data_IF_195826009410
#
_entry.id   IF_195826009410
#
_cell.length_a   1.000
_cell.length_b   1.000
_cell.length_c   1.000
_cell.angle_alpha   90.00
_cell.angle_beta   90.00
_cell.angle_gamma   90.00
#
_symmetry.space_group_name_H-M   'P 1'
#
loop_
_entity.id
_entity.type
_entity.pdbx_description
1 polymer ?
#
# COMPACT_ATOMS: atom_id res chain seq x y z
N UNK A 1 -5.39 11.27 18.20
CA UNK A 1 -6.42 10.65 19.36
C UNK A 1 -5.82 11.54 20.46
N UNK A 2 -6.78 11.63 21.58
CA UNK A 2 -6.76 12.02 23.01
C UNK A 2 -5.91 11.20 23.95
N UNK A 3 -4.99 12.17 24.66
CA UNK A 3 -3.96 11.08 26.06
C UNK A 3 -4.78 9.85 26.69
N UNK A 4 -6.21 10.16 26.75
CA UNK A 4 -6.53 9.07 27.03
C UNK A 4 -7.03 8.17 26.01
N UNK A 5 -7.08 7.84 24.71
CA UNK A 5 -7.03 7.26 23.62
C UNK A 5 -5.64 6.45 23.68
N UNK A 6 -4.52 6.70 23.73
CA UNK A 6 -2.84 6.37 23.61
C UNK A 6 -2.31 5.47 25.31
N UNK A 7 -3.50 5.79 25.79
CA UNK A 7 -3.22 5.37 27.25
C UNK A 7 -2.78 3.61 27.43
N UNK A 8 -3.32 3.19 26.30
CA UNK A 8 -3.47 1.52 26.36
C UNK A 8 -2.11 0.85 25.42
N UNK A 9 -1.43 1.95 24.20
CA UNK A 9 -0.07 1.49 23.68
C UNK A 9 0.76 2.49 24.26
N UNK A 10 2.08 1.59 24.06
CA UNK A 10 3.11 1.62 24.05
C UNK A 10 4.39 1.56 23.40
N UNK A 11 5.37 2.48 23.50
CA UNK A 11 6.49 2.40 22.58
C UNK A 11 7.54 2.27 23.06
N UNK A 12 7.98 1.18 23.65
CA UNK A 12 9.40 0.77 24.08
C UNK A 12 10.67 1.20 22.96
N UNK A 13 11.07 2.04 23.46
CA UNK A 13 13.01 2.21 23.17
C UNK A 13 14.10 0.86 23.32
N UNK A 14 13.87 0.50 22.64
CA UNK A 14 15.21 -0.68 22.40
C UNK A 14 16.52 -0.05 22.87
N UNK A 15 17.00 -0.99 24.09
CA UNK A 15 17.83 -0.90 25.13
C UNK A 15 19.52 -0.38 24.35
N UNK A 16 19.31 -0.76 23.20
CA UNK A 16 20.60 -1.00 22.07
C UNK A 16 20.97 0.64 21.76
N UNK A 17 20.74 1.57 22.24
CA UNK A 17 20.47 3.20 22.35
C UNK A 17 21.04 3.83 20.83
N UNK A 18 20.39 3.20 19.57
CA UNK A 18 20.41 3.98 18.57
C UNK A 18 19.24 4.62 19.08
N UNK A 19 17.81 4.58 19.46
CA UNK A 19 16.97 5.54 19.90
C UNK A 19 15.62 5.13 18.59
N UNK A 20 15.94 4.04 17.76
CA UNK A 20 14.64 3.27 17.16
C UNK A 20 13.69 2.50 17.73
N UNK A 21 12.58 2.34 17.74
CA UNK A 21 11.47 1.92 17.80
C UNK A 21 11.17 0.59 17.24
N UNK A 22 11.41 -0.09 17.71
CA UNK A 22 10.98 -1.58 16.87
C UNK A 22 9.77 -2.29 17.83
N UNK A 23 9.34 -1.96 18.60
CA UNK A 23 8.57 -2.87 19.67
C UNK A 23 6.76 -1.96 19.51
N UNK A 24 6.17 -2.23 19.80
CA UNK A 24 4.67 -1.96 20.37
C UNK A 24 4.35 -3.16 21.64
N UNK A 25 3.68 -2.21 22.26
CA UNK A 25 2.90 -3.08 23.61
C UNK A 25 1.75 -2.27 23.24
N UNK A 26 0.53 -3.37 23.90
CA UNK A 26 -0.80 -3.01 24.40
C UNK A 26 -1.47 -3.51 25.31
N UNK A 27 -2.71 -2.43 26.21
CA UNK A 27 -2.97 -3.56 27.13
C UNK A 27 -4.26 -3.44 26.91
N UNK A 28 -4.80 -4.79 27.32
CA UNK A 28 -6.52 -4.91 27.01
C UNK A 28 -6.86 -4.72 28.62
N UNK A 29 -8.16 -4.45 28.63
CA UNK A 29 -9.26 -4.28 29.87
C UNK A 29 -8.60 -5.23 31.07
N UNK A 30 -8.82 -4.50 31.90
CA UNK A 30 -8.51 -6.04 33.03
C UNK A 30 -9.53 -6.59 33.37
N UNK A 31 -9.32 -7.72 33.28
CA UNK A 31 -10.47 -9.03 33.14
C UNK A 31 -10.80 -9.23 34.79
N UNK A 32 -11.92 -8.76 34.83
CA UNK A 32 -12.83 -9.21 36.82
C UNK A 32 -12.87 -10.85 36.86
N UNK A 33 -12.93 -11.38 37.25
CA UNK A 33 -12.96 -13.06 37.66
C UNK A 33 -14.40 -12.75 37.88
N UNK A 34 -15.39 -14.45 37.49
CA UNK A 34 -16.74 -14.81 38.27
C UNK A 34 -16.22 -14.12 39.69
N UNK A 35 -15.71 -14.60 40.19
CA UNK A 35 -15.07 -14.44 41.65
C UNK A 35 -14.74 -13.18 42.55
N UNK A 36 -14.75 -11.26 41.19
CA UNK A 36 -14.79 -10.60 41.69
C UNK A 36 -13.32 -10.28 41.99
N UNK A 37 -12.07 -11.29 41.38
CA UNK A 37 -10.52 -10.49 41.99
C UNK A 37 -10.53 -10.28 40.29
N UNK A 38 -9.91 -9.26 39.92
CA UNK A 38 -8.71 -8.73 39.26
C UNK A 38 -7.34 -9.19 38.33
N UNK A 39 -7.69 -9.79 37.19
CA UNK A 39 -6.51 -10.53 36.89
C UNK A 39 -5.67 -9.85 36.38
N UNK A 40 -5.60 -8.09 36.24
CA UNK A 40 -5.23 -7.54 35.20
C UNK A 40 -5.14 -7.36 33.74
N UNK A 41 -4.78 -6.38 33.74
CA UNK A 41 -4.94 -6.48 31.94
C UNK A 41 -3.80 -7.30 31.50
N UNK A 42 -4.25 -7.70 30.38
CA UNK A 42 -3.52 -8.53 29.29
C UNK A 42 -3.12 -7.93 28.36
N UNK A 43 -1.51 -8.06 28.52
CA UNK A 43 -0.29 -7.55 28.06
C UNK A 43 0.18 -8.17 26.41
N UNK A 44 -0.10 -7.16 25.26
CA UNK A 44 0.13 -7.98 24.42
C UNK A 44 1.58 -7.10 23.73
N UNK A 45 2.25 -7.69 23.58
CA UNK A 45 3.74 -6.79 22.98
C UNK A 45 4.07 -7.78 21.55
N UNK A 46 4.68 -7.06 20.01
CA UNK A 46 5.01 -6.95 18.86
C UNK A 46 6.07 -6.54 18.61
N UNK A 47 7.09 -6.90 18.21
CA UNK A 47 8.59 -6.80 16.92
C UNK A 47 8.35 -6.98 15.66
N UNK A 48 8.24 -5.60 15.63
CA UNK A 48 9.00 -5.53 14.23
C UNK A 48 10.43 -4.74 13.75
N UNK A 49 10.56 -4.71 12.12
CA UNK A 49 11.96 -3.99 11.75
C UNK A 49 11.70 -2.45 12.28
N UNK A 50 10.79 -1.98 12.21
CA UNK A 50 10.21 -0.25 12.84
C UNK A 50 8.77 -0.27 13.07
N UNK A 51 8.91 0.71 13.82
CA UNK A 51 7.68 1.29 14.39
C UNK A 51 7.65 3.05 14.59
N UNK A 52 6.54 3.26 13.95
CA UNK A 52 6.24 4.52 14.13
C UNK A 52 5.35 5.07 15.12
N UNK A 53 5.80 5.40 16.42
CA UNK A 53 4.91 6.47 17.39
C UNK A 53 3.93 7.52 16.73
N UNK A 54 3.08 8.33 17.50
CA UNK A 54 2.28 8.91 17.05
C UNK A 54 2.77 10.37 16.55
N UNK A 55 3.95 10.95 16.87
CA UNK A 55 4.74 12.40 16.54
C UNK A 55 5.54 11.73 15.54
N UNK A 56 5.69 10.40 14.65
CA UNK A 56 6.45 10.16 13.20
C UNK A 56 5.73 10.76 12.68
N UNK A 57 6.27 11.45 11.45
CA UNK A 57 5.60 12.85 10.20
C UNK A 57 5.68 11.70 9.15
N UNK A 58 4.63 11.91 8.00
CA UNK A 58 4.87 11.80 6.73
C UNK A 58 6.66 11.24 6.10
N UNK A 59 7.10 12.32 6.85
CA UNK A 59 8.48 12.26 6.17
C UNK A 59 9.41 10.66 6.62
N UNK A 60 9.07 10.57 7.87
CA UNK A 60 9.53 10.07 8.48
C UNK A 60 9.32 8.39 7.77
N UNK A 61 8.13 8.42 7.66
CA UNK A 61 7.47 7.18 7.08
C UNK A 61 7.94 6.64 5.72
N UNK A 62 8.28 8.00 4.92
CA UNK A 62 8.61 7.72 3.59
C UNK A 62 10.40 7.23 3.60
N UNK A 63 11.32 8.08 4.08
CA UNK A 63 12.40 7.33 4.72
C UNK A 63 12.63 6.14 4.65
N UNK A 64 11.68 4.90 5.20
CA UNK A 64 11.63 3.55 5.18
C UNK A 64 11.26 2.99 3.57
N UNK A 65 10.84 4.01 2.62
CA UNK A 65 10.30 3.43 1.31
C UNK A 65 10.96 4.26 0.22
N UNK A 66 11.91 5.16 0.68
CA UNK A 66 13.09 5.91 -0.62
C UNK A 66 13.81 4.66 -0.64
N UNK A 67 14.28 3.82 -0.14
CA UNK A 67 15.43 3.04 -0.33
C UNK A 67 14.75 1.86 -1.44
N UNK A 68 13.56 1.66 -1.49
CA UNK A 68 12.42 0.63 -2.35
C UNK A 68 12.18 1.48 -3.84
N UNK A 69 12.22 2.81 -3.85
CA UNK A 69 12.12 3.92 -4.69
C UNK A 69 13.35 3.65 -5.72
N UNK A 70 14.67 4.03 -5.11
CA UNK A 70 15.82 3.56 -6.02
C UNK A 70 15.61 2.09 -6.45
N UNK A 71 15.49 1.29 -5.51
CA UNK A 71 15.18 -0.26 -5.99
C UNK A 71 14.60 -0.16 -7.43
N UNK A 72 13.68 0.09 -7.71
CA UNK A 72 12.76 0.19 -8.43
C UNK A 72 13.46 1.00 -10.31
N UNK A 73 13.89 2.52 -10.19
CA UNK A 73 14.74 2.65 -10.94
C UNK A 73 16.29 1.71 -11.27
N UNK A 74 16.67 0.71 -10.59
CA UNK A 74 17.57 -0.08 -10.91
C UNK A 74 17.11 -1.52 -11.42
N UNK A 75 15.64 -1.61 -11.61
CA UNK A 75 14.83 -2.71 -12.35
C UNK A 75 14.15 -3.91 -11.42
N UNK A 76 14.06 -3.46 -10.47
CA UNK A 76 13.46 -4.56 -9.38
C UNK A 76 11.77 -3.87 -9.24
N UNK A 77 11.14 -5.20 -9.65
CA UNK A 77 9.66 -4.90 -8.86
C UNK A 77 9.82 -4.51 -7.21
N UNK A 78 9.02 -3.41 -6.79
CA UNK A 78 8.63 -3.36 -5.50
C UNK A 78 7.29 -3.15 -5.33
N UNK A 79 6.43 -3.62 -4.01
CA UNK A 79 5.55 -3.49 -3.51
C UNK A 79 5.45 -3.03 -2.14
N UNK A 80 4.86 -1.96 -2.26
CA UNK A 80 4.51 -1.30 -0.71
C UNK A 80 2.68 -1.24 -0.17
N UNK A 81 2.37 -1.74 0.76
CA UNK A 81 0.71 -2.16 1.10
C UNK A 81 0.89 -2.06 2.44
N UNK A 82 -0.43 -0.51 2.63
CA UNK A 82 -1.10 -0.61 3.52
C UNK A 82 -1.77 -1.27 4.26
N UNK A 83 -1.77 -2.10 5.55
CA UNK A 83 -3.25 -2.95 5.78
C UNK A 83 -3.39 -2.38 7.48
N UNK A 84 -5.00 -2.44 7.94
CA UNK A 84 -5.47 -1.96 9.24
C UNK A 84 -6.75 -1.73 9.18
N UNK A 85 -7.50 -1.26 10.35
CA UNK A 85 -8.74 -1.39 10.22
C UNK A 85 -8.75 -0.07 9.70
N UNK A 86 -10.65 -0.05 9.22
CA UNK A 86 -10.94 1.06 8.45
C UNK A 86 -10.49 2.34 9.52
N UNK A 87 -10.18 3.88 9.26
CA UNK A 87 -9.98 4.51 10.06
C UNK A 87 -8.77 4.80 10.77
N UNK A 88 -7.91 3.23 10.22
CA UNK A 88 -6.68 3.63 11.01
C UNK A 88 -5.32 4.70 10.26
N UNK A 89 -5.59 5.21 9.33
CA UNK A 89 -4.53 6.04 8.62
C UNK A 89 -4.28 4.97 7.12
N UNK A 90 -4.67 3.96 6.25
CA UNK A 90 -4.25 3.36 5.37
C UNK A 90 -3.89 4.43 4.56
N UNK A 91 -4.87 5.45 3.77
CA UNK A 91 -4.90 6.22 2.95
C UNK A 91 -4.57 7.76 3.61
N UNK A 92 -4.38 8.02 4.49
CA UNK A 92 -3.50 9.12 4.84
C UNK A 92 -1.77 8.60 4.58
N UNK A 93 -1.46 7.33 5.02
CA UNK A 93 -0.19 6.98 4.99
C UNK A 93 0.29 7.06 3.11
N UNK A 94 -0.95 6.28 2.27
CA UNK A 94 -0.35 6.29 0.55
C UNK A 94 -0.84 7.50 0.30
N UNK A 95 -1.43 8.01 0.66
CA UNK A 95 -2.45 9.23 -0.72
C UNK A 95 -1.67 10.58 0.03
N UNK A 96 -2.15 10.44 0.67
CA UNK A 96 -1.46 11.52 2.39
C UNK A 96 -3.25 12.04 2.10
N UNK A 97 -3.49 13.78 2.45
CA UNK A 97 -4.85 14.61 2.79
C UNK A 97 -5.02 14.91 1.52
N UNK A 98 -6.44 15.12 1.02
CA UNK A 98 -6.89 15.52 0.04
C UNK A 98 -6.79 16.82 0.10
N UNK A 99 -6.66 17.56 -0.87
CA UNK A 99 -7.14 19.23 -0.85
C UNK A 99 -8.50 19.44 -0.27
N UNK A 100 -9.84 18.99 -1.05
CA UNK A 100 -11.19 18.87 -0.34
C UNK A 100 -11.15 19.04 1.20
N UNK A 101 -10.31 18.86 2.32
CA UNK A 101 -10.30 18.49 3.61
C UNK A 101 -9.52 19.48 4.19
N UNK A 102 -8.74 20.79 3.18
CA UNK A 102 -7.73 21.69 3.43
C UNK A 102 -8.81 23.36 3.08
N UNK A 103 -9.80 23.04 2.56
CA UNK A 103 -10.74 23.99 1.68
C UNK A 103 -11.54 24.07 2.53
N UNK A 104 -11.82 24.62 3.73
CA UNK A 104 -12.93 24.90 4.99
C UNK A 104 -13.09 26.70 4.70
N UNK A 105 -13.79 27.71 4.58
CA UNK A 105 -14.30 28.60 3.93
C UNK A 105 -14.12 29.48 5.36
N UNK A 106 -12.49 30.13 5.16
CA UNK A 106 -12.15 30.66 6.52
C UNK A 106 -10.72 31.24 6.68
N UNK A 107 -9.87 29.89 6.04
CA UNK A 107 -8.44 30.27 5.81
C UNK A 107 -7.88 31.04 4.82
N UNK A 108 -7.45 32.43 5.12
CA UNK A 108 -7.06 33.29 3.67
C UNK A 108 -5.57 32.48 3.81
N UNK A 109 -5.32 31.59 2.40
CA UNK A 109 -4.25 31.02 2.00
C UNK A 109 -3.47 32.04 0.69
N UNK A 110 -2.92 32.83 0.65
CA UNK A 110 -2.31 33.42 -0.51
C UNK A 110 -2.17 32.59 -2.31
N UNK A 111 -2.87 33.02 -2.71
CA UNK A 111 -3.03 32.01 -4.57
C UNK A 111 -1.38 32.23 -4.87
N UNK A 112 -0.43 31.69 -4.47
CA UNK A 112 0.81 31.11 -4.76
C UNK A 112 0.56 30.01 -5.60
N UNK A 113 0.23 29.63 -7.44
CA UNK A 113 0.84 28.12 -7.61
C UNK A 113 1.41 27.56 -7.46
N UNK A 114 2.86 27.61 -6.88
CA UNK A 114 3.60 26.94 -6.35
C UNK A 114 4.10 26.55 -5.14
N UNK A 115 2.84 26.34 -4.47
CA UNK A 115 2.35 26.17 -3.26
C UNK A 115 1.80 25.01 -3.22
N UNK A 116 2.62 23.91 -3.99
CA UNK A 116 2.12 22.88 -4.03
C UNK A 116 2.35 21.97 -2.79
N UNK A 117 0.90 21.84 -1.75
CA UNK A 117 1.36 21.03 -0.56
C UNK A 117 2.54 20.61 0.32
N UNK A 118 2.13 21.64 1.44
CA UNK A 118 2.88 21.72 2.39
C UNK A 118 3.83 20.29 2.98
N UNK A 119 4.84 20.42 3.17
CA UNK A 119 5.19 19.07 3.64
C UNK A 119 4.75 17.91 4.22
N UNK A 120 3.29 18.13 4.87
CA UNK A 120 3.48 17.74 6.25
C UNK A 120 2.13 16.89 5.41
N UNK A 121 1.61 17.15 4.05
CA UNK A 121 0.24 16.31 4.02
C UNK A 121 0.63 15.13 3.04
N UNK A 122 1.33 15.16 2.21
CA UNK A 122 2.00 13.71 1.12
C UNK A 122 2.05 13.00 1.56
N UNK A 123 1.50 11.93 1.29
CA UNK A 123 1.49 10.62 1.95
C UNK A 123 2.65 10.21 0.69
N UNK A 124 2.71 8.28 0.75
CA UNK A 124 3.89 7.48 -0.23
C UNK A 124 3.78 7.42 -1.22
N UNK A 125 2.99 7.26 -1.94
CA UNK A 125 2.45 7.57 -3.52
C UNK A 125 3.10 9.42 -3.83
N UNK A 126 2.74 10.73 -3.44
CA UNK A 126 3.06 11.97 -4.28
C UNK A 126 5.05 11.93 -4.11
N UNK A 127 5.25 11.76 -2.85
CA UNK A 127 6.49 11.57 -2.61
C UNK A 127 7.66 10.47 -3.21
N UNK A 128 6.84 9.30 -3.70
CA UNK A 128 7.73 8.35 -4.27
C UNK A 128 7.84 8.94 -5.76
N UNK A 129 6.66 9.47 -6.13
CA UNK A 129 6.78 9.85 -7.86
C UNK A 129 7.89 10.80 -7.83
N UNK A 130 7.64 11.78 -7.44
CA UNK A 130 8.88 13.13 -6.80
C UNK A 130 10.44 12.50 -7.11
N UNK A 131 10.55 11.69 -6.09
CA UNK A 131 11.91 10.83 -5.78
C UNK A 131 11.95 10.26 -7.32
N UNK A 132 11.38 9.67 -7.84
CA UNK A 132 11.69 9.04 -9.41
C UNK A 132 12.00 9.71 -10.38
N UNK A 133 10.93 10.56 -10.13
CA UNK A 133 11.27 12.02 -11.44
C UNK A 133 12.37 12.75 -11.24
N UNK A 134 12.97 12.97 -9.92
CA UNK A 134 14.49 13.80 -9.63
C UNK A 134 15.37 12.91 -9.83
N UNK A 135 15.56 11.87 -9.52
CA UNK A 135 16.16 10.27 -9.32
C UNK A 135 16.41 10.07 -10.95
N UNK A 136 15.60 9.95 -11.85
CA UNK A 136 15.77 9.54 -13.23
C UNK A 136 16.46 10.60 -13.66
N UNK A 137 16.23 12.19 -13.84
CA UNK A 137 16.71 13.21 -13.99
C UNK A 137 17.87 13.38 -13.49
N UNK A 138 18.74 12.89 -12.51
CA UNK A 138 19.50 12.72 -12.32
C UNK A 138 20.13 11.87 -13.11
N UNK A 139 20.01 11.02 -13.40
CA UNK A 139 20.69 10.05 -13.86
C UNK A 139 20.88 10.36 -15.78
N UNK A 140 20.10 10.76 -16.11
CA UNK A 140 20.53 11.94 -17.40
C UNK A 140 22.05 11.89 -18.04
N UNK A 141 22.60 12.86 -17.09
CA UNK A 141 24.07 13.13 -17.02
C UNK A 141 24.81 11.49 -17.06
N UNK A 142 24.59 10.54 -16.73
CA UNK A 142 24.93 9.10 -16.41
C UNK A 142 24.73 8.15 -18.29
N UNK A 143 23.88 9.11 -18.49
CA UNK A 143 23.19 8.68 -19.92
C UNK A 143 22.41 7.75 -19.87
N UNK A 144 21.56 7.63 -19.11
CA UNK A 144 20.20 7.17 -18.61
C UNK A 144 18.99 8.03 -18.79
N UNK A 145 18.25 6.96 -20.10
CA UNK A 145 16.78 7.60 -20.29
C UNK A 145 15.68 6.70 -19.68
N UNK A 146 14.84 7.33 -19.18
CA UNK A 146 13.58 6.81 -18.39
C UNK A 146 12.22 6.93 -19.42
N UNK A 147 11.47 5.97 -19.63
CA UNK A 147 10.42 6.16 -19.74
C UNK A 147 9.18 5.39 -18.86
N UNK A 148 8.39 6.68 -18.29
CA UNK A 148 7.48 6.50 -16.75
C UNK A 148 6.54 5.97 -17.22
N UNK A 149 5.56 5.37 -17.10
CA UNK A 149 4.26 4.76 -17.25
C UNK A 149 3.27 4.43 -15.90
N UNK A 150 1.95 5.39 -16.00
CA UNK A 150 1.37 4.60 -14.35
C UNK A 150 0.11 4.35 -15.33
N UNK A 151 -0.56 3.46 -14.42
CA UNK A 151 -1.95 2.69 -14.06
C UNK A 151 -2.52 3.14 -12.56
N UNK A 152 -3.85 2.92 -12.70
CA UNK A 152 -4.48 3.09 -11.36
C UNK A 152 -6.08 1.91 -11.18
N UNK A 153 -6.10 1.16 -10.42
CA UNK A 153 -6.90 0.30 -10.52
C UNK A 153 -7.36 -0.27 -8.69
N UNK A 154 -8.78 -0.61 -9.49
CA UNK A 154 -9.55 -0.87 -7.86
C UNK A 154 -10.00 -2.34 -7.80
N UNK A 155 -9.99 -2.97 -6.85
CA UNK A 155 -10.30 -4.64 -6.79
C UNK A 155 -11.61 -4.31 -6.01
N UNK A 156 -12.36 -4.24 -6.57
CA UNK A 156 -13.92 -4.22 -5.55
C UNK A 156 -14.69 -5.43 -5.98
N UNK A 157 -15.36 -5.94 -4.93
CA UNK A 157 -16.27 -7.52 -4.78
C UNK A 157 -15.66 -8.17 -6.04
N UNK A 158 -14.13 -8.61 -5.75
CA UNK A 158 -13.40 -9.56 -6.72
C UNK A 158 -13.61 -9.33 -8.34
N UNK A 159 -14.23 -8.23 -8.66
CA UNK A 159 -13.74 -7.05 -9.80
C UNK A 159 -12.76 -6.26 -9.81
N UNK A 160 -12.11 -6.65 -10.70
CA UNK A 160 -11.29 -5.12 -11.41
C UNK A 160 -11.88 -4.12 -12.04
N UNK A 161 -11.92 -2.83 -11.89
CA UNK A 161 -11.84 -1.75 -12.09
C UNK A 161 -10.89 -0.73 -12.87
N UNK A 162 -10.02 -0.01 -13.83
CA UNK A 162 -9.67 0.81 -14.51
C UNK A 162 -10.40 2.40 -14.15
N UNK A 163 -9.60 2.80 -12.84
CA UNK A 163 -9.61 4.08 -12.44
C UNK A 163 -9.44 5.91 -13.08
N UNK A 164 -8.68 5.32 -14.54
CA UNK A 164 -7.97 6.22 -15.48
C UNK A 164 -9.11 6.02 -16.48
N UNK A 165 -10.36 4.68 -16.99
CA UNK A 165 -10.85 4.44 -17.89
C UNK A 165 -12.05 6.02 -17.54
N UNK A 166 -12.54 5.90 -19.19
CA UNK A 166 -13.46 6.86 -19.61
C UNK A 166 -14.85 6.44 -18.71
N UNK A 167 -15.85 6.62 -18.47
CA UNK A 167 -16.98 6.74 -17.58
C UNK A 167 -17.64 5.97 -18.73
N UNK A 168 -18.46 4.63 -18.25
CA UNK A 168 -19.20 3.99 -19.28
C UNK A 168 -18.49 3.42 -20.39
N UNK A 169 -17.12 2.91 -19.98
CA UNK A 169 -16.24 2.21 -20.60
C UNK A 169 -16.42 0.27 -20.35
N UNK A 170 -16.93 -0.30 -21.29
CA UNK A 170 -17.55 -1.42 -20.73
C UNK A 170 -16.50 -2.60 -21.20
N UNK A 171 -15.22 -2.40 -20.65
CA UNK A 171 -14.44 -3.90 -20.76
C UNK A 171 -14.44 -4.37 -19.87
N UNK A 172 -13.61 -5.74 -19.91
CA UNK A 172 -13.28 -6.54 -19.12
C UNK A 172 -11.77 -6.89 -18.48
N UNK A 173 -11.00 -6.85 -17.37
CA UNK A 173 -10.22 -6.40 -17.14
C UNK A 173 -10.02 -8.00 -16.02
N UNK A 174 -9.46 -8.85 -16.85
CA UNK A 174 -8.58 -10.07 -16.27
C UNK A 174 -7.03 -10.38 -15.77
N UNK A 175 -6.76 -10.95 -15.23
CA UNK A 175 -5.04 -11.16 -14.98
C UNK A 175 -4.95 -12.13 -15.78
N UNK A 176 -3.54 -11.93 -16.05
CA UNK A 176 -3.11 -12.95 -17.42
C UNK A 176 -1.61 -12.86 -16.49
N UNK A 177 -0.85 -14.12 -17.10
CA UNK A 177 0.56 -14.34 -16.79
C UNK A 177 1.31 -14.50 -18.25
N UNK A 178 2.28 -13.65 -18.45
CA UNK A 178 3.15 -13.21 -19.86
C UNK A 178 4.07 -15.06 -19.88
N UNK A 179 5.01 -14.96 -20.73
CA UNK A 179 5.38 -16.60 -21.07
C UNK A 179 6.30 -16.50 -20.21
N UNK A 180 6.70 -15.64 -19.26
CA UNK A 180 7.93 -15.84 -17.86
C UNK A 180 7.12 -15.52 -16.69
N UNK A 181 6.01 -16.28 -16.45
CA UNK A 181 5.18 -16.07 -15.44
C UNK A 181 5.01 -15.06 -15.04
N UNK A 182 5.08 -13.70 -15.51
CA UNK A 182 4.56 -11.92 -14.80
C UNK A 182 3.13 -11.85 -14.80
N UNK A 183 2.54 -11.49 -13.54
CA UNK A 183 0.96 -10.54 -13.34
C UNK A 183 0.83 -9.55 -14.57
N UNK A 184 0.03 -9.33 -14.78
CA UNK A 184 -0.46 -8.10 -15.66
C UNK A 184 -2.25 -8.41 -15.62
N UNK A 185 -2.31 -7.10 -15.79
CA UNK A 185 -4.13 -6.81 -15.98
C UNK A 185 -4.53 -6.40 -17.54
N UNK A 186 -4.92 -6.90 -18.31
CA UNK A 186 -5.68 -6.96 -19.78
C UNK A 186 -6.83 -5.77 -19.71
N UNK A 187 -6.33 -5.03 -20.72
CA UNK A 187 -7.23 -3.70 -21.04
C UNK A 187 -6.72 -2.83 -20.06
N UNK A 188 -5.91 -2.94 -18.93
CA UNK A 188 -5.86 -1.68 -18.34
C UNK A 188 -4.85 -0.63 -19.20
N UNK A 189 -5.57 0.86 -18.76
CA UNK A 189 -4.71 1.79 -19.14
C UNK A 189 -3.57 2.37 -18.65
N UNK A 190 -2.21 2.32 -19.12
CA UNK A 190 -1.11 3.02 -18.52
C UNK A 190 -0.98 4.05 -19.44
N UNK A 191 -0.73 5.21 -19.01
CA UNK A 191 -0.58 6.44 -19.37
C UNK A 191 0.81 6.78 -19.18
N UNK A 192 1.64 7.43 -20.35
CA UNK A 192 3.23 7.93 -20.22
C UNK A 192 2.83 9.03 -19.36
N UNK A 193 3.84 9.51 -18.37
CA UNK A 193 4.10 10.86 -17.49
C UNK A 193 5.30 11.12 -17.40
N UNK A 194 5.88 12.43 -18.09
CA UNK A 194 6.46 12.81 -18.27
C UNK A 194 7.23 14.06 -17.37
N UNK A 195 5.86 14.39 -15.78
CA UNK A 195 6.31 15.14 -14.93
C UNK A 195 5.73 14.66 -13.37
N UNK A 196 5.87 14.84 -12.16
CA UNK A 196 4.78 14.70 -10.88
C UNK A 196 3.28 15.18 -11.33
N UNK A 197 3.15 16.34 -11.62
CA UNK A 197 1.96 17.27 -11.98
C UNK A 197 0.79 15.96 -12.91
N UNK A 198 1.47 15.76 -14.05
CA UNK A 198 0.67 14.38 -14.22
C UNK A 198 0.38 13.44 -13.94
N UNK A 199 1.11 12.86 -12.95
CA UNK A 199 0.61 11.71 -12.38
C UNK A 199 0.41 12.12 -10.93
N UNK A 200 0.07 13.57 -10.16
CA UNK A 200 -1.11 14.17 -9.42
C UNK A 200 -2.34 14.00 -9.98
N UNK A 201 -3.06 14.71 -11.70
CA UNK A 201 -4.07 15.07 -11.99
C UNK A 201 -4.44 13.45 -12.27
N UNK A 202 -3.55 12.24 -12.79
CA UNK A 202 -4.11 11.01 -12.56
C UNK A 202 -4.49 10.45 -11.03
N UNK A 203 -3.98 11.04 -10.28
CA UNK A 203 -4.04 10.43 -8.98
C UNK A 203 -5.48 10.87 -8.68
N UNK A 204 -5.81 12.23 -8.57
CA UNK A 204 -7.52 13.33 -8.62
C UNK A 204 -8.35 12.47 -9.46
N UNK A 205 -7.87 11.94 -10.70
CA UNK A 205 -8.76 11.80 -11.51
C UNK A 205 -9.62 10.57 -10.90
N UNK A 206 -8.08 9.27 -10.66
CA UNK A 206 -8.43 8.07 -9.79
C UNK A 206 -9.75 8.39 -8.77
N UNK A 207 -9.43 9.28 -7.68
CA UNK A 207 -9.99 9.89 -6.42
C UNK A 207 -11.63 10.43 -6.68
N UNK A 208 -11.89 10.58 -7.81
CA UNK A 208 -13.24 11.23 -8.24
C UNK A 208 -13.66 10.22 -8.99
N UNK A 209 -13.44 9.17 -9.36
CA UNK A 209 -13.60 8.12 -9.87
C UNK A 209 -14.57 7.44 -8.57
N UNK A 210 -13.28 6.83 -7.82
CA UNK A 210 -13.98 6.18 -6.49
C UNK A 210 -14.79 6.84 -5.65
N UNK A 211 -14.81 8.14 -5.25
CA UNK A 211 -15.49 8.57 -5.15
C UNK A 211 -17.49 9.07 -5.19
N UNK A 212 -17.30 8.99 -6.97
CA UNK A 212 -18.26 9.13 -7.62
C UNK A 212 -19.05 7.35 -7.53
N UNK A 213 -18.31 6.20 -7.69
CA UNK A 213 -18.39 5.10 -7.65
C UNK A 213 -19.18 5.08 -5.63
N UNK A 214 -18.95 5.89 -4.64
CA UNK A 214 -19.31 5.59 -3.12
C UNK A 214 -20.46 6.69 -2.88
N UNK A 215 -21.30 7.55 -4.09
CA UNK A 215 -22.47 8.06 -3.48
C UNK A 215 -23.78 7.16 -3.75
N UNK A 216 -23.38 6.30 -4.74
CA UNK A 216 -24.25 5.32 -4.90
C UNK A 216 -24.46 4.11 -4.27
N UNK A 217 -23.54 3.62 -3.08
CA UNK A 217 -23.47 2.31 -2.30
C UNK A 217 -22.41 2.72 -0.82
N UNK A 218 -22.98 3.54 0.26
CA UNK A 218 -22.08 3.66 1.51
C UNK A 218 -20.66 3.39 1.22
N UNK A 219 -19.60 4.47 1.50
CA UNK A 219 -18.60 4.45 2.48
C UNK A 219 -17.53 3.24 1.37
N UNK A 220 -17.27 3.40 0.19
CA UNK A 220 -16.52 2.45 -0.84
C UNK A 220 -15.57 2.43 -0.84
N UNK A 221 -14.83 3.42 -0.44
CA UNK A 221 -12.92 3.64 -0.36
C UNK A 221 -12.68 2.58 1.23
N UNK A 222 -13.38 1.91 2.33
CA UNK A 222 -12.95 1.32 3.22
C UNK A 222 -13.16 -0.22 2.62
N UNK A 223 -13.95 -0.28 1.52
CA UNK A 223 -14.70 -1.67 1.01
C UNK A 223 -13.80 -2.33 -0.64
N UNK A 224 -12.74 -1.07 -0.98
CA UNK A 224 -11.79 -1.54 -2.04
C UNK A 224 -10.60 -1.35 -1.55
N UNK A 225 -9.97 -2.41 -2.50
CA UNK A 225 -8.23 -2.06 -2.91
C UNK A 225 -8.20 -1.03 -3.78
N UNK A 226 -7.05 0.09 -3.47
CA UNK A 226 -6.66 0.82 -4.77
C UNK A 226 -5.23 0.45 -4.71
N UNK A 227 -5.06 0.21 -5.90
CA UNK A 227 -3.48 -0.34 -6.49
C UNK A 227 -3.22 0.81 -7.60
N UNK A 228 -2.10 1.28 -7.08
CA UNK A 228 -1.11 2.65 -8.23
C UNK A 228 -0.03 1.87 -8.82
N UNK A 229 0.13 1.73 -9.73
CA UNK A 229 1.49 1.42 -10.76
C UNK A 229 1.98 2.19 -11.21
N UNK A 230 3.76 1.94 -10.95
CA UNK A 230 4.20 2.73 -11.78
C UNK A 230 5.33 1.88 -13.02
N UNK A 231 5.40 1.88 -13.72
CA UNK A 231 6.33 1.03 -14.64
C UNK A 231 7.50 1.97 -15.38
N UNK A 232 9.04 1.79 -14.88
CA UNK A 232 9.87 2.53 -14.95
C UNK A 232 10.79 1.76 -15.98
N UNK A 233 10.43 1.67 -17.23
CA UNK A 233 11.96 1.44 -18.57
C UNK A 233 12.79 2.45 -18.69
N UNK A 234 14.06 1.91 -18.20
CA UNK A 234 15.42 2.69 -18.20
C UNK A 234 16.22 1.96 -19.45
N UNK A 235 17.23 2.89 -20.09
CA UNK A 235 17.87 2.39 -21.27
C UNK A 235 18.91 3.66 -20.96
N UNK A 236 20.37 3.18 -21.06
CA UNK A 236 21.27 3.50 -21.06
C UNK A 236 22.42 3.68 -22.29
N UNK A 237 22.48 4.88 -23.33
CA UNK A 237 22.94 5.31 -24.19
C UNK A 237 24.07 4.89 -24.76
N UNK A 238 24.79 5.39 -23.54
CA UNK A 238 26.32 4.60 -23.32
C UNK A 238 26.82 3.07 -23.21
N UNK A 239 25.98 2.42 -22.77
CA UNK A 239 26.07 1.51 -22.32
C UNK A 239 25.39 0.28 -23.00
N UNK A 240 24.06 0.89 -23.16
CA UNK A 240 23.03 -0.43 -24.29
C UNK A 240 22.42 -0.96 -22.80
N UNK A 241 23.01 -0.96 -21.77
CA UNK A 241 22.03 -1.17 -20.52
C UNK A 241 20.58 -1.12 -20.22
N UNK A 242 19.51 -1.64 -20.42
CA UNK A 242 18.34 -1.66 -20.11
C UNK A 242 18.08 -2.13 -18.33
N UNK A 243 16.94 -1.47 -18.30
CA UNK A 243 16.21 -0.98 -16.61
C UNK A 243 14.58 -2.09 -16.84
N UNK A 244 13.66 -2.55 -16.46
CA UNK A 244 12.57 -2.75 -15.86
C UNK A 244 12.08 -3.01 -14.65
N UNK A 245 11.75 -1.34 -13.97
CA UNK A 245 11.34 -1.44 -12.87
C UNK A 245 9.61 -1.22 -12.74
N UNK A 246 9.18 -1.91 -11.68
CA UNK A 246 7.50 -1.79 -11.47
C UNK A 246 7.35 -1.52 -10.09
N UNK A 247 6.35 -0.46 -9.52
CA UNK A 247 6.21 0.35 -8.18
C UNK A 247 5.05 -0.07 -8.55
N UNK A 248 4.21 -1.55 -6.92
CA UNK A 248 3.32 -1.22 -6.84
C UNK A 248 2.79 -0.74 -5.54
N UNK A 249 2.26 0.33 -5.18
CA UNK A 249 1.85 1.06 -4.13
C UNK A 249 0.89 0.71 -3.61
N UNK A 250 0.14 0.10 -2.49
CA UNK A 250 -1.46 -0.19 -2.52
C UNK A 250 -1.94 0.15 -1.45
N UNK A 251 -3.67 0.86 -1.57
CA UNK A 251 -4.30 0.94 -0.44
C UNK A 251 -5.44 -0.68 -0.28
N UNK A 252 -5.09 -0.89 0.99
CA UNK A 252 -5.98 -2.02 0.94
C UNK A 252 -7.24 -1.67 1.99
N UNK A 253 -8.27 -2.44 1.62
CA UNK A 253 -9.81 -2.23 2.13
C UNK A 253 -9.51 -2.11 3.64
N UNK A 254 -10.98 -2.31 4.05
CA UNK A 254 -10.12 -2.30 6.23
C UNK A 254 -10.23 -3.57 6.42
N UNK A 255 -9.36 -3.93 7.33
CA UNK A 255 -8.96 -5.72 8.23
C UNK A 255 -10.28 -5.93 8.80
N UNK A 256 -10.84 -5.10 9.30
CA UNK A 256 -12.11 -5.50 10.63
C UNK A 256 -12.87 -6.61 10.10
N UNK A 257 -13.21 -7.70 11.10
CA UNK A 257 -14.30 -8.30 10.63
C UNK A 257 -15.45 -7.62 10.78
N UNK A 258 -16.58 -7.63 10.18
CA UNK A 258 -17.95 -7.00 10.34
C UNK A 258 -18.74 -8.24 11.16
N UNK A 259 -19.06 -7.48 12.53
CA UNK A 259 -19.60 -8.03 13.60
C UNK A 259 -20.98 -8.84 12.91
N UNK A 260 -21.18 -9.82 13.13
CA UNK A 260 -22.87 -10.78 11.99
C UNK A 260 -23.95 -9.86 12.50
N UNK A 261 -24.05 -8.87 12.26
CA UNK A 261 -25.04 -7.94 12.80
C UNK A 261 -26.04 -7.67 11.37
N UNK A 262 -27.25 -8.26 11.07
CA UNK A 262 -27.94 -7.93 10.09
C UNK A 262 -28.40 -7.45 9.00
N UNK A 263 -27.20 -7.67 8.49
CA UNK A 263 -26.99 -7.19 6.86
C UNK A 263 -27.62 -8.29 5.79
N UNK A 264 -28.74 -7.74 5.35
CA UNK A 264 -29.72 -8.79 4.37
C UNK A 264 -29.31 -8.25 3.10
N UNK A 265 -28.76 -9.53 1.93
CA UNK A 265 -29.02 -9.08 0.59
C UNK A 265 -27.87 -8.63 0.16
N UNK A 266 -27.52 -7.53 -0.92
CA UNK A 266 -26.01 -7.39 -1.27
C UNK A 266 -25.00 -6.74 -0.74
N UNK A 267 -25.13 -6.19 0.68
CA UNK A 267 -24.42 -6.02 1.45
C UNK A 267 -23.83 -7.04 2.40
N UNK A 268 -24.16 -7.98 2.20
CA UNK A 268 -23.75 -9.60 2.68
C UNK A 268 -22.62 -10.06 2.02
N UNK A 269 -22.97 -9.72 0.67
CA UNK A 269 -22.07 -10.47 -0.50
C UNK A 269 -21.11 -9.56 -0.35
N UNK A 270 -20.92 -8.55 -0.57
CA UNK A 270 -20.23 -6.92 -0.90
C UNK A 270 -19.18 -7.58 0.64
N UNK A 271 -19.78 -7.64 2.17
CA UNK A 271 -18.75 -7.87 3.24
C UNK A 271 -17.95 -8.95 3.18
N UNK A 272 -18.35 -10.36 2.10
CA UNK A 272 -18.20 -11.90 2.44
C UNK A 272 -17.25 -11.52 1.09
N UNK A 273 -17.25 -10.44 0.37
CA UNK A 273 -15.88 -10.50 -0.91
C UNK A 273 -14.27 -10.19 -0.03
N UNK A 274 -14.86 -8.81 0.94
CA UNK A 274 -13.89 -8.20 1.21
C UNK A 274 -12.94 -9.10 2.27
N UNK A 275 -13.75 -9.33 3.22
CA UNK A 275 -13.16 -10.37 3.70
C UNK A 275 -12.61 -11.75 3.44
N UNK A 276 -13.08 -12.23 2.49
CA UNK A 276 -12.75 -13.01 1.33
C UNK A 276 -11.06 -12.62 0.97
N UNK A 277 -10.83 -11.47 0.51
CA UNK A 277 -9.81 -11.07 -0.03
C UNK A 277 -8.36 -11.06 0.74
N UNK A 278 -8.66 -10.21 2.25
CA UNK A 278 -7.84 -10.08 3.04
C UNK A 278 -7.44 -11.87 3.67
N UNK A 279 -8.77 -12.42 4.20
CA UNK A 279 -8.80 -13.78 4.23
C UNK A 279 -7.63 -14.80 3.23
N UNK A 280 -7.81 -14.38 2.02
CA UNK A 280 -6.86 -15.31 0.82
C UNK A 280 -5.72 -14.71 1.10
N UNK A 281 -5.26 -13.48 1.58
CA UNK A 281 -4.05 -12.90 2.10
C UNK A 281 -3.42 -13.03 2.81
N UNK A 282 -3.52 -13.39 4.15
CA UNK A 282 -3.44 -14.30 4.78
C UNK A 282 -2.97 -15.62 4.64
N UNK A 283 -3.89 -16.39 3.90
CA UNK A 283 -3.37 -18.03 3.30
C UNK A 283 -2.46 -18.06 2.42
N UNK A 284 -2.48 -17.52 1.88
CA UNK A 284 -1.14 -17.11 0.93
C UNK A 284 0.47 -16.76 1.99
N UNK A 285 -0.03 -15.71 2.85
CA UNK A 285 1.06 -15.49 3.93
C UNK A 285 1.44 -16.72 4.42
N UNK A 286 0.58 -17.77 5.23
CA UNK A 286 0.75 -18.99 6.08
C UNK A 286 1.50 -20.32 4.96
N UNK A 287 1.25 -20.43 4.08
CA UNK A 287 1.50 -21.31 2.84
C UNK A 287 3.02 -20.91 2.64
N UNK A 288 3.38 -19.37 1.95
CA UNK A 288 4.72 -18.88 1.93
C UNK A 288 5.17 -19.50 3.64
N UNK A 289 5.24 -18.93 4.69
CA UNK A 289 6.07 -19.23 5.91
C UNK A 289 6.29 -20.51 6.00
N UNK A 290 4.65 -21.53 5.77
CA UNK A 290 4.88 -23.00 5.94
C UNK A 290 5.88 -23.74 4.87
N UNK A 291 6.27 -22.82 4.03
CA UNK A 291 7.08 -23.50 2.97
C UNK A 291 6.51 -24.27 1.86
N UNK A 292 4.98 -24.36 1.84
CA UNK A 292 4.20 -25.15 1.28
C UNK A 292 4.04 -25.43 -0.10
N UNK A 293 4.00 -26.27 -0.70
CA UNK A 293 4.73 -26.90 -2.28
C UNK A 293 3.31 -26.13 -2.98
N UNK A 294 2.12 -25.79 -2.46
CA UNK A 294 1.22 -25.14 -3.46
C UNK A 294 0.94 -23.44 -2.61
N UNK A 295 0.57 -22.45 -3.43
CA UNK A 295 0.09 -21.22 -2.64
C UNK A 295 -0.87 -21.05 -3.45
N UNK A 296 -2.04 -20.57 -2.68
CA UNK A 296 -3.33 -20.34 -3.15
C UNK A 296 -3.42 -19.12 -3.82
N UNK A 297 -2.52 -18.35 -4.14
CA UNK A 297 -2.28 -16.94 -5.04
C UNK A 297 -3.92 -16.70 -5.64
N UNK A 298 -4.13 -17.95 -6.36
CA UNK A 298 -5.43 -17.72 -7.20
C UNK A 298 -7.23 -17.48 -6.66
N UNK A 299 -7.12 -17.89 -5.53
CA UNK A 299 -8.30 -17.49 -4.41
C UNK A 299 -8.79 -16.39 -4.69
N UNK A 300 -8.33 -15.37 -4.56
CA UNK A 300 -8.65 -13.56 -4.67
C UNK A 300 -7.81 -12.86 -5.87
N UNK A 301 -8.98 -11.97 -6.99
CA UNK A 301 -8.17 -11.58 -7.30
C UNK A 301 -6.92 -10.38 -6.72
N UNK A 302 -7.15 -10.07 -5.34
CA UNK A 302 -5.94 -9.42 -4.74
C UNK A 302 -4.64 -10.21 -4.88
N UNK A 303 -4.70 -11.74 -4.40
CA UNK A 303 -3.55 -12.30 -4.10
C UNK A 303 -3.15 -13.12 -5.51
N UNK A 304 -4.12 -12.69 -6.48
CA UNK A 304 -3.41 -13.04 -7.98
C UNK A 304 -2.94 -12.15 -8.57
N UNK A 305 -3.34 -10.82 -8.14
CA UNK A 305 -2.61 -9.75 -8.97
C UNK A 305 -1.16 -9.65 -8.01
N UNK A 306 -1.07 -9.82 -6.92
CA UNK A 306 -0.03 -9.80 -6.10
C UNK A 306 0.90 -11.01 -5.85
N UNK A 307 0.40 -12.00 -6.72
CA UNK A 307 1.05 -13.29 -7.02
C UNK A 307 3.04 -12.90 -6.95
N UNK A 308 3.51 -11.88 -8.27
CA UNK A 308 4.96 -11.76 -8.11
C UNK A 308 5.64 -10.78 -6.97
N UNK A 309 4.94 -10.11 -5.97
CA UNK A 309 5.15 -9.16 -4.71
C UNK A 309 5.42 -10.22 -4.05
N UNK A 310 4.39 -11.10 -4.00
CA UNK A 310 4.43 -11.94 -2.63
C UNK A 310 5.33 -13.28 -2.95
N UNK A 311 5.53 -13.32 -4.39
CA UNK A 311 5.95 -14.89 -4.18
C UNK A 311 7.45 -14.65 -4.48
N UNK A 312 8.06 -14.05 -4.01
CA UNK A 312 9.82 -13.46 -3.97
C UNK A 312 10.35 -12.76 -5.11
N UNK A 313 9.83 -12.26 -6.31
CA UNK A 313 9.96 -12.05 -7.34
C UNK A 313 10.22 -10.21 -7.20
N UNK A 314 9.94 -9.95 -5.88
CA UNK A 314 9.41 -8.13 -5.65
C UNK A 314 10.00 -8.05 -4.66
N UNK A 315 10.59 -6.90 -4.00
CA UNK A 315 11.18 -5.86 -2.76
C UNK A 315 9.95 -5.64 -1.82
N UNK A 316 9.00 -6.48 -1.11
CA UNK A 316 7.61 -6.04 -0.55
C UNK A 316 7.52 -5.44 1.00
N UNK A 317 7.11 -4.34 1.32
CA UNK A 317 7.00 -3.47 2.45
C UNK A 317 5.82 -3.42 2.65
N UNK A 318 5.51 -3.63 3.82
CA UNK A 318 3.93 -3.61 4.57
C UNK A 318 4.44 -2.96 5.82
N UNK A 319 2.98 -1.42 5.68
CA UNK A 319 2.50 -0.41 6.67
C UNK A 319 1.62 -1.50 6.94
N UNK A 320 1.64 -1.38 8.43
CA UNK A 320 0.45 -2.03 9.84
C UNK A 320 -0.13 -0.35 10.39
N UNK A 321 -1.45 -0.48 9.68
CA UNK A 321 -2.16 1.09 10.61
C UNK A 321 -2.90 0.54 11.64
N UNK A 322 -2.62 1.12 12.90
CA UNK A 322 -3.46 0.50 13.89
C UNK A 322 -4.58 2.12 14.42
N UNK A 323 -5.78 1.72 14.71
CA UNK A 323 -6.89 2.65 15.47
C UNK A 323 -6.02 2.65 17.31
N UNK A 324 -5.88 3.46 17.69
CA UNK A 324 -5.50 3.89 19.27
C UNK A 324 -7.48 3.68 19.92
N UNK A 325 -8.21 4.18 19.27
CA UNK A 325 -9.37 4.02 19.66
C UNK A 325 -9.86 2.56 20.04
N UNK A 326 -10.08 2.95 21.71
CA UNK A 326 -10.16 1.86 22.74
C UNK A 326 -11.08 0.35 21.70
N UNK A 327 -12.63 0.87 21.49
CA UNK A 327 -13.44 -0.10 20.63
C UNK A 327 -12.49 -0.78 19.58
N UNK A 328 -11.75 -0.38 18.90
CA UNK A 328 -11.26 -1.12 18.05
C UNK A 328 -10.07 -1.78 18.52
N UNK A 329 -9.40 -1.54 19.48
CA UNK A 329 -8.24 -2.61 20.25
C UNK A 329 -8.11 -3.84 19.84
N UNK A 330 -9.01 -4.43 19.92
CA UNK A 330 -9.33 -5.81 19.53
C UNK A 330 -8.78 -6.37 17.72
N UNK A 331 -9.17 -5.42 17.12
CA UNK A 331 -8.84 -5.62 15.66
C UNK A 331 -7.34 -4.82 15.41
N UNK A 332 -7.18 -4.45 16.13
CA UNK A 332 -5.61 -3.19 15.85
C UNK A 332 -4.91 -4.73 16.73
N UNK A 333 -5.26 -5.69 17.55
CA UNK A 333 -4.30 -6.98 18.71
C UNK A 333 -4.60 -7.72 16.94
N UNK A 334 -5.37 -8.03 16.00
CA UNK A 334 -5.67 -8.95 15.24
C UNK A 334 -4.36 -8.18 14.00
N UNK A 335 -4.99 -7.28 13.59
CA UNK A 335 -3.89 -6.36 12.52
C UNK A 335 -2.20 -7.15 12.99
N UNK A 336 -1.79 -6.28 14.18
CA UNK A 336 -0.40 -6.69 14.50
C UNK A 336 -0.18 -8.41 14.66
N UNK A 337 -1.06 -9.45 15.06
CA UNK A 337 -0.64 -10.68 14.76
C UNK A 337 -0.94 -10.85 13.25
N UNK A 338 -1.40 -10.24 12.29
CA UNK A 338 -1.40 -10.88 11.25
C UNK A 338 0.13 -10.33 10.82
N UNK A 339 0.80 -9.28 10.90
CA UNK A 339 1.49 -8.40 10.64
C UNK A 339 2.90 -9.16 10.92
N UNK A 340 2.94 -9.29 12.39
CA UNK A 340 4.17 -10.23 13.13
C UNK A 340 4.15 -12.29 12.31
N UNK A 341 2.82 -12.38 11.73
CA UNK A 341 3.62 -13.58 10.55
C UNK A 341 4.10 -13.51 8.99
N UNK A 342 3.43 -11.54 9.19
CA UNK A 342 4.14 -11.68 7.44
C UNK A 342 5.69 -11.63 7.98
N UNK A 343 5.94 -10.71 9.16
CA UNK A 343 7.13 -10.75 9.27
C UNK A 343 8.12 -11.48 9.32
N UNK A 344 7.62 -12.58 10.03
CA UNK A 344 8.51 -13.79 10.10
C UNK A 344 8.31 -14.75 8.85
N UNK A 345 7.71 -14.13 7.62
CA UNK A 345 7.85 -14.76 6.45
C UNK A 345 8.69 -14.27 5.42
N UNK A 346 9.66 -15.63 4.81
CA UNK A 346 10.67 -15.40 4.26
C UNK A 346 10.11 -15.48 2.59
N UNK A 347 10.13 -14.28 2.10
CA UNK A 347 9.29 -14.96 0.35
C UNK A 347 10.27 -14.91 -0.51
N UNK A 348 11.82 -14.57 -0.29
CA UNK A 348 12.94 -15.01 -0.81
C UNK A 348 13.67 -13.63 -1.40
N UNK A 349 14.25 -14.12 -2.74
CA UNK A 349 15.32 -13.05 -2.78
C UNK A 349 14.70 -12.08 -4.19
N UNK A 350 14.70 -11.11 -4.53
CA UNK A 350 13.94 -10.15 -5.54
C UNK A 350 14.95 -10.16 -6.08
N UNK A 351 14.68 -10.46 -7.52
CA UNK A 351 15.89 -10.30 -9.00
C UNK A 351 15.43 -9.01 -9.90
N UNK A 352 16.70 -8.65 -10.16
CA UNK A 352 16.82 -7.35 -11.42
C UNK A 352 16.12 -7.54 -12.46
N UNK A 353 15.58 -6.91 -13.00
CA UNK A 353 15.24 -6.82 -14.47
C UNK A 353 16.05 -6.19 -15.07
N UNK A 354 16.40 -6.19 -16.36
CA UNK A 354 16.87 -5.51 -17.34
C UNK A 354 18.29 -6.44 -17.85
N UNK A 355 18.90 -6.25 -19.18
CA UNK A 355 20.01 -6.34 -19.69
C UNK A 355 20.58 -5.61 -20.02
N UNK A 356 21.77 -6.23 -21.14
CA UNK A 356 22.07 -5.63 -22.57
C UNK A 356 21.67 -5.64 -23.54
N UNK A 357 21.08 -4.31 -24.33
CA UNK A 357 20.56 -4.54 -25.54
C UNK A 357 22.07 -4.98 -26.53
N UNK A 358 21.92 -6.20 -27.22
CA UNK A 358 22.92 -6.73 -28.13
C UNK A 358 23.02 -5.97 -29.62
N UNK A 359 21.21 -5.33 -29.67
CA UNK A 359 20.99 -5.09 -30.60
C UNK A 359 21.35 -4.06 -31.48
N UNK A 360 22.88 -2.98 -30.82
CA UNK A 360 23.08 -2.17 -31.74
C UNK A 360 24.48 -2.25 -32.61
N UNK A 361 24.88 -3.47 -32.96
CA UNK A 361 26.07 -3.87 -33.88
C UNK A 361 25.38 -4.03 -34.89
N UNK A 362 24.55 -3.36 -36.19
CA UNK A 362 25.11 -3.14 -37.49
C UNK A 362 24.02 -2.08 -37.90
N UNK A 363 24.93 -0.83 -37.88
CA UNK A 363 24.39 -0.18 -39.61
C UNK A 363 25.30 0.68 -39.41
#
# INVERSE_FOLDING_TARGET
>A
ASESELSQIEFPVDEDGNGEIKSIQLFGEDQISATGQSRGAKEFRFDFDKVFPPQASQQDVFEEVSQLVQSALDGYHVCVFAYGVTGSGKTFTMEGMSESVVGSPGSSSSSNPDMILGDGVEGVIPRTVQQIFHASKSLEDQGWEYTLSASFLEIYNETIRDLLAEPGTNLKYDIKHDREGHVSVSNIIQHEVSDPGQVHELLHRASRQRAWAATNCNAHSSRSHSVFQLFLNGRNKLSGKTSQGVLNLIDLAGSERLKKTQHTGDRKLETQHINKSLSCLGDVIAALANKSSHIPYRNSKLTHLLQDSLGGNSKTLMFVNISPNQEQLSESISSLRFAAKVNACEIGTARRKGGVDFNTSSK
#
